data_IF_516183488080
#
_entry.id   IF_516183488080
#
_cell.length_a   1.000
_cell.length_b   1.000
_cell.length_c   1.000
_cell.angle_alpha   90.00
_cell.angle_beta   90.00
_cell.angle_gamma   90.00
#
_symmetry.space_group_name_H-M   'P 1'
#
loop_
_entity.id
_entity.type
_entity.pdbx_description
1 polymer ?
#
# COMPACT_ATOMS: atom_id res chain seq x y z
N UNK A 1 24.73 14.15 0.64
CA UNK A 1 23.98 13.90 1.48
C UNK A 1 22.73 12.75 0.61
N UNK A 2 22.58 12.49 -0.19
CA UNK A 2 21.85 11.70 -1.02
C UNK A 2 20.13 11.21 -0.43
N UNK A 3 19.33 11.73 -0.68
CA UNK A 3 18.17 11.26 0.01
C UNK A 3 17.64 9.19 -0.72
N UNK A 4 17.78 9.18 0.55
CA UNK A 4 17.18 7.77 0.42
C UNK A 4 15.93 7.58 -0.29
N UNK A 5 15.93 6.80 -1.53
CA UNK A 5 15.09 6.08 -2.58
C UNK A 5 14.72 7.54 -2.86
N UNK A 6 14.60 7.83 -4.58
CA UNK A 6 13.89 9.12 -5.35
C UNK A 6 12.21 8.58 -4.87
N UNK A 7 11.93 9.54 -4.13
CA UNK A 7 10.67 10.01 -4.43
C UNK A 7 9.53 9.34 -5.46
N UNK A 8 10.58 9.50 -6.90
CA UNK A 8 9.09 9.36 -8.26
C UNK A 8 9.24 8.09 -7.80
N UNK A 9 10.15 6.85 -7.44
CA UNK A 9 10.18 6.02 -7.45
C UNK A 9 8.77 4.99 -6.59
N UNK A 10 9.03 6.02 -5.23
CA UNK A 10 7.93 5.36 -4.18
C UNK A 10 6.39 5.42 -5.00
N UNK A 11 6.27 6.83 -5.37
CA UNK A 11 5.38 7.54 -5.94
C UNK A 11 4.69 7.23 -7.38
N UNK A 12 5.33 6.35 -7.88
CA UNK A 12 5.54 5.30 -9.46
C UNK A 12 4.90 4.02 -8.51
N UNK A 13 5.50 3.34 -7.94
CA UNK A 13 5.21 1.91 -7.47
C UNK A 13 3.82 2.06 -6.59
N UNK A 14 3.77 3.38 -5.83
CA UNK A 14 2.41 3.52 -5.51
C UNK A 14 1.02 3.81 -6.31
N UNK A 15 1.39 4.52 -7.44
CA UNK A 15 0.13 4.73 -8.27
C UNK A 15 0.13 3.63 -9.45
N UNK A 16 0.80 2.57 -9.77
CA UNK A 16 0.37 1.14 -10.36
C UNK A 16 -0.05 0.55 -9.76
N UNK A 17 0.30 -0.02 -7.93
CA UNK A 17 -0.82 -0.73 -7.23
C UNK A 17 -2.06 -0.12 -6.65
N UNK A 18 -2.55 1.31 -6.67
CA UNK A 18 -3.27 1.89 -6.42
C UNK A 18 -3.87 1.54 -8.13
N UNK A 19 -3.44 2.08 -9.02
CA UNK A 19 -4.09 1.67 -10.49
C UNK A 19 -4.90 0.43 -10.93
N UNK A 20 -4.03 -0.84 -9.90
CA UNK A 20 -4.62 -2.02 -10.18
C UNK A 20 -6.09 -1.64 -9.55
N UNK A 21 -6.58 -1.02 -8.44
CA UNK A 21 -8.29 -1.24 -7.83
C UNK A 21 -8.83 0.19 -8.32
N UNK A 22 -8.09 1.32 -8.86
CA UNK A 22 -8.68 2.78 -9.56
C UNK A 22 -9.46 1.84 -11.01
N UNK A 23 -10.96 2.65 -10.50
CA UNK A 23 -11.60 2.22 -11.82
C UNK A 23 -12.15 0.74 -11.97
N UNK A 24 -11.89 0.02 -11.62
CA UNK A 24 -12.14 -1.43 -11.17
C UNK A 24 -13.46 -1.61 -9.84
N UNK A 25 -14.24 -3.03 -9.85
CA UNK A 25 -14.81 -3.39 -8.65
C UNK A 25 -13.79 -3.74 -7.90
N UNK A 26 -13.19 -3.56 -7.16
CA UNK A 26 -12.87 -4.22 -5.66
C UNK A 26 -13.16 -5.67 -5.57
N UNK A 27 -14.46 -6.29 -5.19
CA UNK A 27 -14.95 -7.71 -5.35
C UNK A 27 -14.65 -8.41 -6.68
N UNK A 28 -13.97 -7.87 -7.61
CA UNK A 28 -13.78 -8.95 -8.61
C UNK A 28 -12.29 -9.25 -8.47
N UNK A 29 -11.71 -8.20 -8.00
CA UNK A 29 -10.04 -8.14 -7.45
C UNK A 29 -9.77 -9.70 -6.66
N UNK A 30 -9.02 -10.66 -6.83
CA UNK A 30 -8.05 -11.18 -5.62
C UNK A 30 -6.72 -10.46 -4.73
N UNK A 31 -7.47 -10.85 -3.28
CA UNK A 31 -8.09 -11.32 -2.61
C UNK A 31 -9.25 -10.66 -2.47
N UNK A 32 -9.81 -9.46 -2.88
CA UNK A 32 -10.52 -8.71 -2.11
C UNK A 32 -12.27 -9.27 -2.54
N UNK A 33 -11.68 -10.63 -3.61
CA UNK A 33 -13.27 -11.42 -4.43
C UNK A 33 -13.91 -12.39 -3.03
N UNK A 34 -12.99 -12.49 -2.21
CA UNK A 34 -13.45 -13.40 -0.73
C UNK A 34 -13.55 -13.31 0.05
N UNK A 35 -12.61 -11.67 0.49
CA UNK A 35 -12.46 -10.85 1.52
C UNK A 35 -13.21 -9.45 1.01
N UNK A 36 -13.70 -9.12 2.44
CA UNK A 36 -14.17 -7.86 2.11
C UNK A 36 -13.76 -6.79 1.47
N UNK A 37 -13.71 -5.48 0.84
CA UNK A 37 -12.72 -4.76 0.52
C UNK A 37 -13.01 -3.42 1.33
N UNK A 38 -12.54 -3.88 2.73
CA UNK A 38 -12.36 -2.46 3.54
C UNK A 38 -11.10 -1.76 3.49
N UNK A 39 -11.09 -0.41 4.04
CA UNK A 39 -9.77 0.35 4.26
C UNK A 39 -8.68 -0.65 4.87
N UNK A 40 -8.62 -1.47 5.48
CA UNK A 40 -8.14 -2.25 6.45
C UNK A 40 -7.22 -3.16 5.52
N UNK A 41 -7.88 -3.87 4.94
CA UNK A 41 -7.80 -4.60 3.77
C UNK A 41 -7.04 -4.33 2.69
N UNK A 42 -7.44 -3.21 1.98
CA UNK A 42 -6.46 -2.43 1.14
C UNK A 42 -5.98 -1.43 1.65
N UNK A 43 -5.54 -1.24 3.00
CA UNK A 43 -4.42 -0.40 3.68
C UNK A 43 -3.21 -1.83 3.49
N UNK A 44 -3.41 -2.97 4.37
CA UNK A 44 -2.58 -4.17 4.32
C UNK A 44 -2.12 -4.18 2.91
N UNK A 45 -2.89 -4.98 1.57
CA UNK A 45 -2.40 -4.84 0.17
C UNK A 45 -1.51 -3.82 -0.32
N UNK A 46 -2.08 -2.63 0.07
CA UNK A 46 -0.95 -2.17 -0.72
C UNK A 46 0.29 -1.62 0.19
N UNK A 47 0.02 -2.47 1.34
CA UNK A 47 1.51 -1.74 2.51
C UNK A 47 2.40 -3.21 1.78
N UNK A 48 2.16 -4.13 1.75
CA UNK A 48 2.46 -5.80 1.19
C UNK A 48 3.05 -5.63 -0.25
N UNK A 49 2.26 -5.16 -0.72
CA UNK A 49 2.86 -4.37 -2.64
C UNK A 49 3.90 -3.91 -2.39
N UNK A 50 3.87 -2.79 -1.67
CA UNK A 50 5.08 -1.73 -1.99
C UNK A 50 5.97 -2.08 -1.17
N UNK A 51 5.83 -2.89 -0.18
CA UNK A 51 7.16 -3.68 0.73
C UNK A 51 7.33 -4.35 -0.53
N UNK A 52 6.89 -5.47 -1.01
CA UNK A 52 7.58 -5.96 -2.38
C UNK A 52 8.29 -5.30 -3.13
N UNK A 53 7.83 -4.39 -3.43
CA UNK A 53 8.65 -3.53 -4.48
C UNK A 53 9.13 -2.39 -4.14
N UNK A 54 9.46 -2.09 -2.75
CA UNK A 54 10.17 -1.09 -2.23
C UNK A 54 11.49 -1.49 -0.95
N UNK A 55 11.17 -2.73 -0.12
CA UNK A 55 11.71 -3.17 0.76
C UNK A 55 12.43 -3.34 -0.04
N UNK A 56 14.40 -3.51 0.23
CA UNK A 56 15.55 -3.64 0.38
C UNK A 56 16.94 -3.60 1.04
N UNK A 57 17.89 -3.43 0.90
CA UNK A 57 19.42 -3.54 1.83
C UNK A 57 19.48 -2.52 2.29
N UNK A 58 18.30 -0.93 2.50
CA UNK A 58 18.22 0.70 3.13
C UNK A 58 17.38 0.89 3.44
N UNK A 59 15.77 0.70 2.79
CA UNK A 59 14.83 0.84 2.56
C UNK A 59 13.81 0.22 2.85
N UNK A 60 12.79 0.49 4.01
CA UNK A 60 11.55 -0.75 3.70
C UNK A 60 10.17 0.22 4.42
N UNK A 61 9.52 -0.08 3.58
CA UNK A 61 8.16 0.78 4.27
C UNK A 61 7.78 0.37 5.87
N UNK A 62 7.83 1.63 6.20
CA UNK A 62 7.41 1.56 7.90
C UNK A 62 5.82 1.40 7.92
N UNK A 63 5.04 1.74 7.29
CA UNK A 63 3.51 2.41 7.47
C UNK A 63 2.76 2.73 6.56
N UNK A 64 1.53 2.60 5.70
CA UNK A 64 0.45 2.84 4.76
C UNK A 64 -0.38 3.10 4.92
N UNK A 65 -0.64 4.86 4.81
CA UNK A 65 -2.55 5.13 5.34
C UNK A 65 -2.89 5.68 3.92
N UNK A 66 -4.47 4.73 4.27
CA UNK A 66 -5.07 4.79 3.19
C UNK A 66 -6.17 5.67 3.48
N UNK A 67 -6.57 6.87 3.07
CA UNK A 67 -8.02 8.04 3.16
C UNK A 67 -9.32 7.46 2.46
N UNK A 68 -10.09 7.08 3.00
CA UNK A 68 -11.53 6.53 1.97
C UNK A 68 -12.25 8.18 2.41
N UNK A 69 -12.37 8.89 2.84
CA UNK A 69 -12.53 10.01 2.86
C UNK A 69 -12.16 11.30 3.55
N UNK A 70 -12.40 12.48 4.34
CA UNK A 70 -11.15 13.73 4.87
C UNK A 70 -11.64 13.11 6.26
N UNK A 71 -12.25 12.38 6.88
CA UNK A 71 -12.35 12.12 8.13
C UNK A 71 -12.46 10.90 8.44
N UNK A 72 -11.94 9.60 7.27
CA UNK A 72 -11.79 8.16 7.48
C UNK A 72 -10.55 8.36 6.78
N UNK A 73 -9.85 7.62 7.51
CA UNK A 73 -8.65 7.29 7.51
C UNK A 73 -7.82 5.75 8.33
N UNK A 74 -7.65 5.24 7.79
CA UNK A 74 -6.94 3.92 8.00
C UNK A 74 -5.49 3.42 7.82
N UNK A 75 -4.23 3.30 9.03
CA UNK A 75 -3.10 3.34 8.83
C UNK A 75 -2.44 2.08 9.09
N UNK A 76 -2.15 1.03 8.45
CA UNK A 76 -1.75 0.07 8.52
C UNK A 76 -0.18 0.14 8.31
N UNK A 77 0.74 -1.16 9.47
CA UNK A 77 1.70 -1.17 9.74
C UNK A 77 2.09 -2.91 10.19
N UNK A 78 3.10 -3.44 9.48
CA UNK A 78 3.35 -4.25 10.13
C UNK A 78 4.99 -4.47 10.96
N UNK A 79 4.29 -4.51 12.57
CA UNK A 79 5.60 -4.79 13.23
C UNK A 79 5.99 -5.88 12.80
N UNK A 80 7.54 -5.82 12.05
CA UNK A 80 8.38 -6.62 11.94
C UNK A 80 9.21 -6.85 13.42
N UNK A 81 8.51 -8.22 13.95
CA UNK A 81 8.95 -8.65 15.07
C UNK A 81 10.47 -9.25 15.15
N UNK A 82 11.11 -8.91 15.89
CA UNK A 82 13.19 -9.18 15.20
C UNK A 82 13.66 -10.77 15.38
#
# INVERSE_FOLDING_TARGET
MGMGVDFKVIKQAARELAGQLDHRYLNDIPPFDRLNPTAEHLAAFLYRGLSRRLNGEGVRVKAVTLWETERACVRYEEEEEP
#
